data_IF_411191364490
#
_entry.id   IF_411191364490
#
_cell.length_a   1.000
_cell.length_b   1.000
_cell.length_c   1.000
_cell.angle_alpha   90.00
_cell.angle_beta   90.00
_cell.angle_gamma   90.00
#
_symmetry.space_group_name_H-M   'P 1'
#
loop_
_entity.id
_entity.type
_entity.pdbx_description
1 polymer ?
#
# COMPACT_ATOMS: atom_id res chain seq x y z
N UNK A 1 47.14 -32.89 9.56
CA UNK A 1 47.51 -32.82 11.03
C UNK A 1 45.95 -32.55 11.81
N UNK A 2 45.27 -33.70 12.44
CA UNK A 2 44.13 -33.94 12.62
C UNK A 2 42.97 -33.21 13.92
N UNK A 3 41.82 -32.91 13.56
CA UNK A 3 40.90 -33.36 15.14
C UNK A 3 40.94 -32.71 15.82
N UNK A 4 39.72 -31.58 16.19
CA UNK A 4 39.28 -31.36 17.63
C UNK A 4 37.88 -31.11 17.24
N UNK A 5 36.58 -31.91 17.42
CA UNK A 5 35.73 -32.06 17.61
C UNK A 5 35.57 -31.37 19.44
N UNK A 6 34.61 -30.93 20.13
CA UNK A 6 34.23 -30.99 21.69
C UNK A 6 32.95 -30.63 21.54
N UNK A 7 32.19 -31.57 22.23
CA UNK A 7 30.86 -31.66 22.67
C UNK A 7 30.73 -30.96 24.03
N UNK A 8 30.06 -30.43 24.10
CA UNK A 8 29.49 -30.04 26.37
C UNK A 8 27.93 -29.86 25.70
N UNK A 9 27.35 -31.15 25.94
CA UNK A 9 26.39 -31.37 26.82
C UNK A 9 26.07 -30.97 28.04
N UNK A 10 25.28 -30.09 28.86
CA UNK A 10 24.76 -30.57 30.24
C UNK A 10 23.39 -29.74 29.83
N UNK A 11 22.41 -31.31 29.73
CA UNK A 11 21.44 -31.31 30.98
C UNK A 11 21.47 -30.68 31.86
N UNK A 12 20.46 -30.35 32.11
CA UNK A 12 19.45 -29.89 33.03
C UNK A 12 17.90 -29.45 33.12
N UNK A 13 17.20 -30.66 33.45
CA UNK A 13 15.97 -30.54 33.85
C UNK A 13 15.79 -30.16 35.11
N UNK A 14 14.79 -29.44 35.46
CA UNK A 14 13.94 -29.24 37.15
C UNK A 14 12.75 -28.23 36.49
N UNK A 15 11.69 -29.15 36.59
CA UNK A 15 10.32 -28.84 37.00
C UNK A 15 10.34 -28.52 38.21
N UNK A 16 10.06 -27.58 38.62
CA UNK A 16 9.21 -27.24 39.36
C UNK A 16 7.33 -26.99 39.55
N UNK A 17 6.91 -27.65 39.54
CA UNK A 17 4.87 -27.38 40.33
C UNK A 17 5.09 -26.80 41.29
N UNK A 18 4.46 -25.69 41.60
CA UNK A 18 3.47 -25.39 42.45
C UNK A 18 2.73 -24.28 42.07
N UNK A 19 1.08 -25.02 42.46
CA UNK A 19 0.38 -24.43 43.03
C UNK A 19 -0.84 -23.47 42.94
N UNK A 20 -2.14 -23.68 42.94
CA UNK A 20 -3.13 -22.84 42.64
C UNK A 20 -3.55 -21.63 43.88
N UNK A 21 -3.77 -20.58 43.16
CA UNK A 21 -4.58 -19.47 44.03
C UNK A 21 -5.52 -18.71 43.36
N UNK A 22 -6.52 -18.77 43.08
CA UNK A 22 -7.49 -17.82 42.78
C UNK A 22 -8.04 -16.97 43.35
N UNK A 23 -8.15 -15.84 43.57
CA UNK A 23 -9.01 -14.53 44.22
C UNK A 23 -10.23 -14.18 43.09
N UNK A 24 -11.27 -14.95 43.87
CA UNK A 24 -12.57 -14.04 43.36
C UNK A 24 -12.47 -13.00 44.17
N UNK A 25 -12.18 -11.68 43.56
CA UNK A 25 -13.11 -10.46 44.41
C UNK A 25 -13.70 -9.68 43.51
N UNK A 26 -15.06 -9.52 43.92
CA UNK A 26 -15.74 -8.48 43.81
C UNK A 26 -16.25 -7.20 42.56
N UNK A 27 -17.82 -7.70 42.04
CA UNK A 27 -17.92 -6.22 41.31
C UNK A 27 -18.00 -5.04 42.15
N UNK A 28 -17.24 -4.24 41.73
CA UNK A 28 -17.41 -2.48 42.19
C UNK A 28 -17.63 -2.21 41.39
N UNK A 29 -19.06 -1.40 40.93
CA UNK A 29 -19.76 -0.80 40.42
C UNK A 29 -19.29 0.86 40.83
N UNK A 30 -18.56 1.40 40.41
CA UNK A 30 -18.30 2.70 40.69
C UNK A 30 -18.13 3.70 38.96
N UNK A 31 -18.85 4.96 39.10
CA UNK A 31 -18.89 5.59 38.42
C UNK A 31 -17.84 6.86 38.59
N UNK A 32 -17.32 7.12 37.82
CA UNK A 32 -15.52 7.94 37.92
C UNK A 32 -15.26 8.70 36.40
N UNK A 33 -15.60 9.31 35.83
CA UNK A 33 -15.47 10.12 34.32
C UNK A 33 -14.06 10.72 34.60
N UNK A 34 -12.96 10.23 33.40
CA UNK A 34 -12.32 10.20 32.91
C UNK A 34 -11.51 9.71 31.67
N UNK A 35 -12.76 10.52 30.72
CA UNK A 35 -11.78 10.12 29.07
C UNK A 35 -10.88 10.44 28.63
N UNK A 36 -10.28 9.19 29.09
CA UNK A 36 -8.91 9.11 28.32
C UNK A 36 -9.57 8.54 26.90
N UNK A 37 -9.29 9.15 25.79
CA UNK A 37 -9.00 8.48 24.06
C UNK A 37 -8.19 7.96 24.16
N UNK A 38 -8.29 6.47 24.54
CA UNK A 38 -7.90 5.79 23.80
C UNK A 38 -8.26 5.28 22.05
N UNK A 39 -6.81 5.42 21.28
CA UNK A 39 -7.44 5.67 20.40
C UNK A 39 -8.10 4.22 19.95
N UNK A 40 -9.29 4.87 19.24
CA UNK A 40 -10.51 3.80 19.10
C UNK A 40 -9.75 2.62 18.00
N UNK A 41 -9.87 1.22 18.02
CA UNK A 41 -10.33 0.01 17.43
C UNK A 41 -10.61 1.27 16.17
N UNK A 42 -10.17 1.18 15.04
CA UNK A 42 -11.38 1.23 14.19
C UNK A 42 -11.58 -0.06 13.58
N UNK A 43 -12.81 -0.23 13.37
CA UNK A 43 -13.65 -1.15 13.04
C UNK A 43 -13.25 -1.19 12.00
N UNK A 44 -12.39 -2.26 11.58
CA UNK A 44 -11.68 -2.87 9.70
C UNK A 44 -12.72 -3.02 8.97
N UNK A 45 -14.44 -2.18 9.02
CA UNK A 45 -14.99 -2.92 7.90
C UNK A 45 -14.34 -1.21 7.06
N UNK A 46 -13.91 -1.16 5.78
CA UNK A 46 -14.24 -0.28 4.71
C UNK A 46 -15.42 -0.95 3.83
N UNK A 47 -15.68 -0.69 2.67
CA UNK A 47 -16.90 -1.30 2.53
C UNK A 47 -16.34 -2.29 1.74
N UNK A 48 -15.79 -2.58 1.57
CA UNK A 48 -14.82 -4.43 1.49
C UNK A 48 -14.07 -4.73 2.83
N UNK A 49 -14.56 -5.90 2.66
CA UNK A 49 -13.68 -6.52 4.29
C UNK A 49 -12.27 -6.89 4.05
N UNK A 50 -11.27 -6.91 4.86
CA UNK A 50 -9.50 -6.87 4.41
C UNK A 50 -9.17 -8.75 4.12
N UNK A 51 -10.30 -9.27 4.21
CA UNK A 51 -10.48 -10.95 3.80
C UNK A 51 -10.77 -10.81 2.29
N UNK A 52 -11.85 -10.31 1.65
CA UNK A 52 -12.63 -9.98 0.68
C UNK A 52 -11.44 -9.08 -0.39
N UNK A 53 -11.03 -7.88 -0.15
CA UNK A 53 -10.06 -7.17 -0.16
C UNK A 53 -8.68 -8.29 -0.83
N UNK A 54 -7.93 -9.27 0.14
CA UNK A 54 -7.10 -9.80 -0.20
C UNK A 54 -7.27 -10.96 -1.57
N UNK A 55 -7.86 -11.23 -1.26
CA UNK A 55 -8.60 -12.37 -1.91
C UNK A 55 -8.62 -11.49 -3.88
N UNK A 56 -8.93 -10.23 -3.78
CA UNK A 56 -9.38 -9.40 -4.54
C UNK A 56 -8.24 -9.02 -5.36
N UNK A 57 -6.71 -8.94 -4.96
CA UNK A 57 -5.09 -9.07 -5.08
C UNK A 57 -5.36 -9.79 -6.03
N UNK A 58 -4.39 -9.21 -7.23
CA UNK A 58 -4.14 -10.12 -8.73
C UNK A 58 -3.49 -11.58 -7.76
N UNK A 59 -2.98 -12.08 -8.88
CA UNK A 59 -2.43 -13.76 -8.68
C UNK A 59 -1.81 -13.66 -10.19
N UNK A 60 -0.63 -14.37 -10.19
CA UNK A 60 -0.02 -14.84 -11.51
C UNK A 60 -0.74 -15.25 -12.30
N UNK A 61 -1.67 -15.99 -11.92
CA UNK A 61 -2.69 -16.88 -13.23
C UNK A 61 -3.79 -16.08 -13.51
N UNK A 62 -3.71 -14.60 -12.90
CA UNK A 62 -4.72 -13.19 -13.55
C UNK A 62 -4.80 -12.90 -14.73
N UNK A 63 -3.52 -12.67 -14.88
CA UNK A 63 -2.71 -12.20 -16.43
C UNK A 63 -1.53 -13.00 -16.61
N UNK A 64 -1.69 -13.42 -17.83
CA UNK A 64 -0.69 -13.86 -18.96
C UNK A 64 0.64 -13.18 -18.74
N UNK A 65 1.89 -13.79 -18.77
CA UNK A 65 3.35 -13.07 -18.56
C UNK A 65 3.35 -12.29 -17.67
N UNK A 66 2.55 -12.62 -16.40
CA UNK A 66 3.22 -11.54 -15.04
C UNK A 66 3.34 -12.34 -14.25
N UNK A 67 4.26 -12.03 -13.19
CA UNK A 67 4.73 -12.69 -12.33
C UNK A 67 3.91 -11.92 -10.77
N UNK A 68 3.18 -12.28 -9.96
CA UNK A 68 2.63 -11.41 -8.53
C UNK A 68 3.39 -11.74 -7.19
N UNK A 69 4.05 -10.82 -6.57
CA UNK A 69 4.40 -11.44 -5.42
C UNK A 69 3.31 -10.78 -4.26
N UNK A 70 2.46 -11.15 -3.50
CA UNK A 70 1.91 -10.48 -2.78
C UNK A 70 2.65 -9.96 -1.53
N UNK A 71 2.49 -8.93 -0.74
CA UNK A 71 3.22 -8.42 0.30
C UNK A 71 2.69 -9.06 1.29
N UNK A 72 3.42 -9.77 2.20
CA UNK A 72 3.47 -10.48 3.25
C UNK A 72 2.84 -8.89 4.76
N UNK A 73 3.02 -9.34 5.53
CA UNK A 73 3.02 -8.67 6.96
C UNK A 73 4.13 -8.18 7.02
N UNK A 74 5.48 -7.90 7.01
CA UNK A 74 6.51 -7.52 7.06
C UNK A 74 7.02 -6.37 5.66
N UNK A 75 6.26 -6.36 4.55
CA UNK A 75 6.76 -5.65 3.73
C UNK A 75 5.92 -4.50 4.07
N UNK A 76 6.44 -3.75 3.60
CA UNK A 76 6.39 -1.88 4.00
C UNK A 76 5.41 -1.14 2.38
N UNK A 77 4.11 -1.70 2.46
CA UNK A 77 3.56 -0.97 1.12
C UNK A 77 3.22 0.67 0.57
N UNK A 78 4.07 1.52 2.29
CA UNK A 78 3.06 2.32 2.38
C UNK A 78 4.12 3.32 3.43
N UNK A 79 4.72 4.82 3.27
CA UNK A 79 5.25 5.28 3.83
C UNK A 79 4.51 5.80 5.56
N UNK A 80 5.51 6.68 6.03
CA UNK A 80 4.86 6.88 7.34
C UNK A 80 4.61 8.37 6.52
N UNK A 81 3.62 9.01 7.64
CA UNK A 81 2.85 10.46 7.13
C UNK A 81 4.39 11.45 6.92
N UNK A 82 3.85 11.93 5.56
CA UNK A 82 5.14 13.08 5.01
C UNK A 82 4.09 14.15 4.73
N UNK A 83 4.41 15.61 4.85
CA UNK A 83 4.00 16.58 4.55
C UNK A 83 4.56 17.51 3.29
N UNK A 84 3.86 18.09 2.22
CA UNK A 84 4.79 18.35 1.61
C UNK A 84 4.72 19.83 1.66
N UNK A 85 5.73 20.74 1.16
CA UNK A 85 5.95 22.23 1.47
C UNK A 85 4.73 22.89 0.78
N UNK A 86 3.68 22.10 -0.51
CA UNK A 86 3.27 22.94 -1.44
C UNK A 86 1.75 22.21 -0.80
N UNK A 87 0.84 22.93 -0.69
CA UNK A 87 -0.50 22.01 0.23
C UNK A 87 -1.25 21.85 -1.21
N UNK A 88 -1.34 21.97 -2.28
CA UNK A 88 -1.80 21.48 -3.63
C UNK A 88 -1.27 20.25 -4.28
N UNK A 89 0.08 19.94 -3.57
CA UNK A 89 0.88 18.79 -3.66
C UNK A 89 0.03 17.90 -2.62
N UNK A 90 -0.25 18.18 -1.87
CA UNK A 90 -0.38 16.74 -0.22
C UNK A 90 -1.23 15.68 -0.85
N UNK A 91 -2.13 15.92 -1.37
CA UNK A 91 -3.25 14.31 -2.30
C UNK A 91 -1.83 13.77 -2.63
N UNK A 92 -1.15 14.16 -3.61
CA UNK A 92 0.02 13.23 -4.63
C UNK A 92 0.96 12.22 -3.15
N UNK A 93 1.16 12.98 -2.31
CA UNK A 93 1.80 12.54 -1.14
C UNK A 93 1.06 11.51 0.00
N UNK A 94 -0.27 11.72 -0.34
CA UNK A 94 -1.07 11.18 0.94
C UNK A 94 -1.46 9.42 0.25
N UNK A 95 -1.16 9.61 -1.36
CA UNK A 95 -1.75 8.50 -1.81
C UNK A 95 -0.42 7.48 -1.59
N UNK A 96 0.35 7.34 -0.77
CA UNK A 96 1.59 6.92 -0.64
C UNK A 96 1.81 6.34 1.00
N UNK A 97 0.83 7.64 1.45
CA UNK A 97 1.03 7.54 2.88
C UNK A 97 0.30 6.47 3.54
N UNK A 98 0.70 6.04 5.04
CA UNK A 98 -0.13 5.20 5.85
C UNK A 98 -0.77 6.12 6.55
N UNK A 99 -1.05 7.40 6.60
CA UNK A 99 -1.55 8.11 7.32
C UNK A 99 -2.28 9.54 6.38
N UNK A 100 -3.11 8.95 5.11
CA UNK A 100 -3.63 10.04 4.59
C UNK A 100 -4.62 10.50 5.14
N UNK A 101 -5.73 11.81 4.42
CA UNK A 101 -6.23 12.75 4.62
C UNK A 101 -7.67 11.78 4.87
N UNK A 102 -7.61 10.99 3.79
CA UNK A 102 -8.97 10.25 3.49
C UNK A 102 -8.36 8.80 3.82
N UNK A 103 -8.82 8.07 5.57
CA UNK A 103 -8.40 6.88 5.70
C UNK A 103 -8.38 5.58 4.94
N UNK A 104 -7.78 5.24 4.33
CA UNK A 104 -8.07 3.70 3.80
C UNK A 104 -8.30 2.69 5.06
N UNK A 105 -9.82 1.97 5.11
CA UNK A 105 -9.67 1.38 6.40
C UNK A 105 -9.04 0.14 6.44
N UNK A 106 -8.59 -0.43 5.49
CA UNK A 106 -7.90 -2.13 4.82
C UNK A 106 -7.34 -1.70 3.74
N UNK A 107 -5.94 -2.00 3.53
CA UNK A 107 -4.78 -2.04 2.18
C UNK A 107 -4.53 -3.78 2.09
N UNK A 108 -3.64 -3.86 1.06
CA UNK A 108 -2.98 -4.68 1.16
C UNK A 108 -2.29 -4.73 -0.60
N UNK A 109 -1.62 -5.54 -0.72
CA UNK A 109 -0.84 -5.13 -2.07
C UNK A 109 -0.07 -6.59 -2.88
N UNK A 110 0.74 -6.08 -3.79
CA UNK A 110 1.46 -7.02 -4.47
C UNK A 110 2.52 -6.09 -4.87
N UNK A 111 4.09 -7.02 -5.34
CA UNK A 111 4.63 -6.82 -6.49
C UNK A 111 4.69 -7.47 -7.86
N UNK A 112 4.13 -6.81 -8.79
CA UNK A 112 3.70 -7.10 -10.24
C UNK A 112 4.29 -6.88 -11.18
N UNK A 113 5.36 -8.40 -11.83
CA UNK A 113 6.19 -7.60 -12.70
C UNK A 113 6.02 -8.73 -13.78
N UNK A 114 5.88 -7.55 -14.94
CA UNK A 114 5.32 -7.79 -16.05
C UNK A 114 6.66 -8.16 -17.20
N UNK A 115 6.27 -9.46 -17.82
CA UNK A 115 7.73 -10.10 -18.11
C UNK A 115 7.29 -10.08 -20.14
N UNK A 116 6.70 -9.37 -21.00
CA UNK A 116 6.26 -9.70 -21.74
C UNK A 116 7.18 -8.76 -22.67
N UNK A 117 8.01 -8.04 -22.13
CA UNK A 117 9.35 -7.74 -22.69
C UNK A 117 10.27 -8.72 -22.97
N UNK A 118 10.71 -8.58 -24.38
CA UNK A 118 11.88 -9.47 -25.18
C UNK A 118 13.13 -9.45 -24.37
N UNK A 119 13.49 -8.13 -24.21
CA UNK A 119 14.47 -7.54 -23.18
C UNK A 119 14.35 -7.42 -21.79
N UNK A 120 14.78 -8.27 -21.34
CA UNK A 120 15.00 -9.35 -19.72
C UNK A 120 15.59 -7.93 -18.94
N UNK A 121 16.01 -7.17 -19.80
CA UNK A 121 16.51 -5.72 -18.56
C UNK A 121 15.32 -4.79 -18.69
N UNK A 122 14.26 -4.54 -19.52
CA UNK A 122 13.17 -3.92 -19.41
C UNK A 122 11.85 -4.68 -18.87
N UNK A 123 12.29 -4.73 -18.22
CA UNK A 123 10.71 -5.52 -16.95
C UNK A 123 10.42 -4.41 -16.47
N UNK A 124 8.98 -4.31 -16.65
CA UNK A 124 8.21 -3.50 -16.06
C UNK A 124 7.51 -4.01 -14.40
N UNK A 125 8.18 -3.17 -13.23
CA UNK A 125 7.89 -3.84 -12.47
C UNK A 125 6.79 -2.77 -11.28
N UNK A 126 5.80 -3.21 -10.97
CA UNK A 126 4.55 -2.27 -10.69
C UNK A 126 4.69 -2.93 -8.76
N UNK A 127 4.34 -2.15 -8.08
CA UNK A 127 4.11 -1.91 -6.41
C UNK A 127 2.53 -1.85 -7.02
N UNK A 128 1.64 -2.72 -5.94
CA UNK A 128 0.33 -2.88 -5.88
C UNK A 128 -0.43 -2.78 -4.71
N UNK A 129 -0.77 -1.69 -4.53
CA UNK A 129 -1.84 -1.29 -3.48
C UNK A 129 -3.47 -0.71 -3.63
N UNK A 130 -4.07 -1.94 -3.21
CA UNK A 130 -5.15 -2.17 -3.11
C UNK A 130 -6.06 -1.69 -1.55
N UNK A 131 -6.97 -0.76 -1.84
CA UNK A 131 -7.54 -0.20 -0.63
C UNK A 131 -9.25 -0.33 -0.46
N UNK A 132 -9.41 -0.20 0.29
CA UNK A 132 -10.92 -0.42 0.50
C UNK A 132 -11.32 0.76 1.81
N UNK A 133 -12.26 2.17 1.09
CA UNK A 133 -12.68 3.12 1.71
C UNK A 133 -13.55 3.08 2.38
N UNK A 134 -14.31 4.22 3.19
CA UNK A 134 -15.59 4.20 3.92
C UNK A 134 -16.63 4.76 2.64
N UNK A 135 -17.69 4.43 2.92
CA UNK A 135 -18.86 4.90 1.20
C UNK A 135 -18.61 6.80 1.20
N UNK A 136 -17.81 6.73 -0.17
CA UNK A 136 -17.73 8.13 -1.06
C UNK A 136 -16.33 8.59 -0.95
N UNK A 137 -15.37 8.44 0.29
CA UNK A 137 -14.26 8.20 0.65
C UNK A 137 -13.42 8.33 -0.71
N UNK A 138 -13.45 6.97 -1.26
CA UNK A 138 -12.51 6.38 -2.04
C UNK A 138 -12.91 7.91 -3.45
N UNK A 139 -13.76 8.24 -3.80
CA UNK A 139 -14.21 9.39 -4.86
C UNK A 139 -13.74 10.56 -4.39
N UNK A 140 -13.60 10.92 -3.27
CA UNK A 140 -13.14 12.20 -2.94
C UNK A 140 -11.92 11.76 -2.65
N UNK A 141 -10.96 10.94 -2.49
CA UNK A 141 -9.63 10.46 -3.00
C UNK A 141 -9.38 11.10 -4.33
N UNK A 142 -9.92 10.43 -5.88
CA UNK A 142 -9.92 10.48 -6.67
C UNK A 142 -9.91 12.06 -7.24
N UNK A 143 -11.04 12.36 -6.47
CA UNK A 143 -10.47 13.89 -7.65
C UNK A 143 -9.94 14.79 -6.88
N UNK A 144 -9.64 14.53 -5.64
CA UNK A 144 -9.01 15.24 -4.90
C UNK A 144 -7.27 15.31 -5.27
N UNK A 145 -7.35 13.94 -5.77
CA UNK A 145 -5.79 13.77 -6.48
C UNK A 145 -5.68 14.23 -8.06
N UNK A 146 -6.45 14.17 -8.77
CA UNK A 146 -6.85 14.68 -10.26
C UNK A 146 -6.71 16.18 -10.33
N UNK A 147 -7.48 16.95 -9.32
CA UNK A 147 -6.84 18.36 -9.06
C UNK A 147 -5.20 18.93 -8.64
N UNK A 148 -5.00 18.11 -7.50
CA UNK A 148 -3.75 17.94 -7.07
C UNK A 148 -2.48 17.86 -8.11
N UNK A 149 -3.04 16.57 -9.34
CA UNK A 149 -1.70 16.74 -10.35
C UNK A 149 -2.05 17.18 -11.43
N UNK A 150 -3.39 18.27 -11.17
CA UNK A 150 -2.90 19.14 -12.19
C UNK A 150 -2.51 20.97 -11.97
N UNK A 151 -2.22 21.01 -10.26
CA UNK A 151 -1.62 21.84 -9.71
C UNK A 151 -0.83 21.72 -9.37
N UNK A 152 -0.37 20.72 -8.75
CA UNK A 152 1.28 20.40 -8.39
C UNK A 152 2.24 19.94 -9.56
N UNK A 153 3.63 20.69 -9.76
CA UNK A 153 4.63 20.49 -10.38
C UNK A 153 5.59 19.96 -9.98
N UNK A 154 5.61 20.30 -8.11
CA UNK A 154 6.93 19.68 -7.94
C UNK A 154 6.42 20.01 -6.34
N UNK A 155 7.21 19.18 -5.57
CA UNK A 155 6.95 19.64 -3.91
C UNK A 155 8.48 18.99 -3.60
N UNK A 156 8.69 19.31 -2.36
CA UNK A 156 9.71 18.91 -1.19
C UNK A 156 8.96 18.31 0.12
N UNK A 157 9.67 17.03 0.95
CA UNK A 157 9.32 16.45 1.76
C UNK A 157 10.92 16.28 2.83
N UNK A 158 10.25 16.95 3.85
CA UNK A 158 11.77 16.91 4.84
C UNK A 158 11.64 15.41 5.60
N UNK A 159 12.46 14.49 5.37
CA UNK A 159 12.54 12.88 6.68
C UNK A 159 13.09 12.98 7.27
N UNK A 160 13.68 12.69 8.35
CA UNK A 160 14.55 12.66 9.28
C UNK A 160 16.02 13.65 9.01
N UNK A 161 15.03 15.13 9.08
CA UNK A 161 15.92 15.80 8.61
C UNK A 161 17.19 16.14 7.41
N UNK A 162 16.35 15.00 6.47
CA UNK A 162 16.50 15.27 5.10
C UNK A 162 15.50 15.84 3.86
N UNK A 163 15.56 16.86 3.26
CA UNK A 163 14.72 17.00 2.42
C UNK A 163 14.88 16.80 1.06
N UNK A 164 13.98 16.05 0.61
CA UNK A 164 13.85 15.65 -0.71
C UNK A 164 13.09 16.30 -1.99
N UNK A 165 13.59 16.58 -2.96
CA UNK A 165 12.60 16.99 -4.08
C UNK A 165 11.86 15.94 -4.84
N UNK A 166 10.81 16.48 -5.28
CA UNK A 166 10.05 15.81 -6.71
C UNK A 166 9.38 16.65 -7.14
N UNK A 167 9.54 16.29 -8.69
CA UNK A 167 8.56 16.47 -9.89
C UNK A 167 7.49 15.88 -9.82
N UNK A 168 6.19 16.38 -10.58
CA UNK A 168 5.07 15.73 -10.20
C UNK A 168 4.51 16.41 -12.14
N UNK A 169 4.24 15.27 -13.16
CA UNK A 169 3.81 15.73 -14.11
C UNK A 169 2.18 14.76 -14.69
N UNK A 170 1.63 15.29 -15.36
CA UNK A 170 0.34 14.51 -15.83
C UNK A 170 0.85 13.35 -16.52
N UNK A 171 0.37 12.49 -16.50
CA UNK A 171 0.51 11.35 -17.60
C UNK A 171 -0.87 10.34 -18.37
N UNK A 172 -0.72 9.93 -19.13
CA UNK A 172 -2.34 9.28 -20.00
C UNK A 172 -1.96 7.62 -19.83
N UNK A 173 -3.32 8.00 -19.30
CA UNK A 173 -3.70 5.81 -18.94
C UNK A 173 -4.55 5.59 -20.30
N UNK A 174 -4.20 4.48 -20.26
CA UNK A 174 -5.48 4.01 -21.31
C UNK A 174 -6.54 4.02 -20.86
N UNK A 175 -7.97 4.46 -21.58
CA UNK A 175 -9.05 4.69 -21.38
C UNK A 175 -10.29 4.04 -20.66
N UNK A 176 -11.06 4.15 -19.81
CA UNK A 176 -12.03 3.35 -19.19
C UNK A 176 -11.44 2.63 -18.35
N UNK A 177 -10.59 2.94 -17.83
CA UNK A 177 -10.33 1.78 -16.37
C UNK A 177 -11.17 1.95 -15.27
N UNK A 178 -12.14 1.21 -14.77
CA UNK A 178 -12.60 1.49 -13.31
C UNK A 178 -13.61 2.58 -13.79
N UNK A 179 -14.16 3.34 -12.71
CA UNK A 179 -14.95 4.32 -12.81
C UNK A 179 -14.52 5.54 -12.77
N UNK A 180 -13.23 6.00 -11.68
CA UNK A 180 -12.10 7.10 -12.51
C UNK A 180 -11.14 6.57 -12.13
N UNK A 181 -9.89 7.29 -13.09
CA UNK A 181 -8.25 6.86 -12.82
C UNK A 181 -7.74 8.36 -13.06
N UNK A 182 -6.91 8.11 -12.20
CA UNK A 182 -5.80 9.08 -12.54
C UNK A 182 -4.22 8.60 -12.28
N UNK A 183 -3.53 9.33 -13.72
CA UNK A 183 -2.35 8.87 -13.74
C UNK A 183 -1.05 10.19 -14.13
N UNK A 184 -0.20 9.90 -13.53
CA UNK A 184 0.88 11.07 -13.49
C UNK A 184 1.97 10.28 -13.39
N UNK A 185 3.05 11.01 -13.44
CA UNK A 185 4.86 10.76 -13.14
C UNK A 185 5.35 11.58 -11.62
N UNK A 186 6.26 10.95 -10.80
CA UNK A 186 6.99 11.26 -10.18
C UNK A 186 7.82 11.53 -9.99
N UNK A 187 8.79 12.48 -10.40
CA UNK A 187 10.69 12.30 -10.27
C UNK A 187 11.27 12.82 -8.86
N UNK A 188 12.06 12.08 -8.33
CA UNK A 188 12.84 12.76 -7.23
C UNK A 188 14.37 13.21 -7.96
N UNK A 189 14.30 14.29 -7.97
CA UNK A 189 14.97 15.40 -8.98
C UNK A 189 16.48 14.95 -8.46
N UNK A 190 17.01 14.42 -7.19
CA UNK A 190 18.46 14.04 -7.40
C UNK A 190 18.77 12.90 -7.77
N UNK A 191 17.70 11.73 -8.25
CA UNK A 191 17.85 10.47 -8.94
C UNK A 191 18.20 10.50 -10.22
N UNK A 192 17.48 11.76 -10.97
CA UNK A 192 17.10 11.70 -12.54
C UNK A 192 16.20 10.72 -12.82
N UNK A 193 16.31 9.85 -14.23
CA UNK A 193 15.64 8.87 -14.65
C UNK A 193 15.09 8.05 -13.72
N UNK A 194 16.66 7.16 -13.23
CA UNK A 194 16.12 6.30 -11.84
C UNK A 194 15.43 6.63 -10.90
N UNK A 195 14.98 7.32 -10.55
CA UNK A 195 13.89 8.09 -9.74
C UNK A 195 12.46 8.68 -10.27
N UNK A 196 12.21 8.07 -11.39
CA UNK A 196 10.93 8.30 -12.14
C UNK A 196 10.10 7.10 -12.04
N UNK A 197 9.21 7.62 -11.52
CA UNK A 197 7.67 6.58 -11.60
C UNK A 197 6.54 6.92 -12.61
N UNK A 198 6.21 6.09 -12.99
CA UNK A 198 4.86 5.88 -13.06
C UNK A 198 3.88 5.65 -12.51
N UNK A 199 2.84 6.81 -11.86
CA UNK A 199 1.76 6.08 -11.00
C UNK A 199 0.41 5.73 -11.78
N UNK A 200 -0.32 5.42 -11.79
CA UNK A 200 -1.66 4.89 -12.25
C UNK A 200 -2.62 4.73 -10.76
N UNK A 201 -3.67 5.33 -10.70
CA UNK A 201 -4.68 5.13 -9.35
C UNK A 201 -5.94 5.10 -10.46
N UNK A 202 -6.28 3.64 -9.84
CA UNK A 202 -7.85 3.70 -10.50
C UNK A 202 -9.13 3.56 -8.99
N UNK A 203 -10.10 4.24 -9.21
CA UNK A 203 -11.44 3.85 -8.20
C UNK A 203 -12.31 2.42 -9.17
N UNK A 204 -12.84 1.37 -7.94
CA UNK A 204 -14.02 1.16 -8.50
C UNK A 204 -15.16 0.67 -7.17
N UNK A 205 -15.86 1.58 -7.52
CA UNK A 205 -16.67 1.73 -5.94
C UNK A 205 -16.34 2.62 -4.66
N UNK A 206 -16.05 1.90 -4.02
CA UNK A 206 -15.63 1.86 -2.69
C UNK A 206 -14.16 2.13 -2.64
N UNK A 207 -13.60 1.26 -3.29
CA UNK A 207 -12.19 0.91 -3.78
C UNK A 207 -11.08 1.56 -4.91
N UNK A 208 -9.85 1.48 -4.54
CA UNK A 208 -8.92 1.92 -5.20
C UNK A 208 -7.97 0.58 -5.64
N UNK A 209 -7.54 0.50 -6.47
CA UNK A 209 -5.98 0.30 -7.06
C UNK A 209 -5.24 0.96 -7.51
N UNK A 210 -4.16 1.18 -6.58
CA UNK A 210 -2.59 1.93 -7.25
C UNK A 210 -1.55 1.43 -7.61
N UNK A 211 -1.25 1.80 -8.59
CA UNK A 211 0.38 0.77 -9.38
C UNK A 211 1.52 2.45 -9.09
N UNK A 212 2.34 1.80 -8.61
CA UNK A 212 3.97 2.52 -8.93
C UNK A 212 4.44 1.58 -9.92
N UNK A 213 4.65 2.13 -11.07
CA UNK A 213 5.51 1.54 -12.10
C UNK A 213 6.63 1.87 -12.77
N UNK A 214 7.97 1.47 -12.41
CA UNK A 214 9.19 1.62 -13.09
C UNK A 214 9.32 0.33 -13.75
N UNK A 215 10.40 0.96 -14.82
CA UNK A 215 11.40 -0.41 -15.48
C UNK A 215 12.72 -0.32 -14.89
N UNK A 216 13.13 -1.61 -15.16
CA UNK A 216 14.44 -1.83 -14.90
C UNK A 216 15.67 -1.74 -15.40
N UNK A 217 15.70 -1.11 -16.63
CA UNK A 217 16.59 0.32 -17.36
C UNK A 217 16.13 1.01 -17.31
N UNK A 218 15.30 1.73 -16.34
CA UNK A 218 15.00 3.14 -16.05
C UNK A 218 14.73 4.14 -16.85
N UNK A 219 14.14 3.46 -18.37
CA UNK A 219 13.26 3.94 -19.21
C UNK A 219 12.11 4.59 -18.88
N UNK A 220 11.39 5.72 -19.21
CA UNK A 220 9.86 5.84 -18.87
C UNK A 220 9.20 4.98 -18.76
N UNK A 221 8.45 4.20 -17.69
CA UNK A 221 7.59 2.73 -17.51
C UNK A 221 6.58 3.30 -18.55
N UNK A 222 5.28 1.53 -18.62
CA UNK A 222 4.11 1.81 -19.03
C UNK A 222 3.50 1.05 -18.19
N UNK A 223 2.07 1.37 -17.98
CA UNK A 223 1.47 0.04 -17.37
C UNK A 223 0.06 -0.40 -18.04
N UNK A 224 0.95 -1.47 -18.38
CA UNK A 224 -0.36 -2.82 -19.56
C UNK A 224 -1.62 -2.82 -19.10
N UNK A 225 -2.32 -2.02 -19.89
CA UNK A 225 -3.77 -2.15 -19.26
C UNK A 225 -4.50 -3.64 -18.95
N UNK A 226 -4.04 -4.52 -19.75
CA UNK A 226 -4.70 -5.93 -19.10
C UNK A 226 -4.37 -6.18 -17.63
N UNK A 227 -3.54 -5.64 -16.75
CA UNK A 227 -3.03 -5.42 -15.45
C UNK A 227 -4.58 -4.95 -14.74
N UNK A 228 -4.84 -3.16 -14.94
CA UNK A 228 -5.87 -2.79 -13.91
C UNK A 228 -7.05 -3.05 -14.46
N UNK A 229 -7.00 -3.62 -15.60
CA UNK A 229 -8.64 -3.83 -16.00
C UNK A 229 -8.89 -5.48 -15.03
N UNK A 230 -8.13 -5.83 -14.96
CA UNK A 230 -8.16 -7.64 -14.52
C UNK A 230 -7.94 -7.08 -12.71
N UNK A 231 -7.52 -6.20 -11.92
CA UNK A 231 -7.31 -5.79 -10.56
C UNK A 231 -8.57 -5.37 -10.08
N UNK A 232 -9.67 -4.42 -11.17
CA UNK A 232 -10.39 -3.46 -11.46
C UNK A 232 -11.66 -4.33 -11.29
N UNK A 233 -11.68 -5.02 -12.02
CA UNK A 233 -12.61 -6.50 -12.13
C UNK A 233 -12.93 -7.52 -10.95
N UNK A 234 -11.58 -7.46 -10.15
CA UNK A 234 -11.61 -8.32 -9.00
C UNK A 234 -12.33 -7.67 -8.02
N UNK A 235 -11.66 -6.32 -7.79
CA UNK A 235 -12.68 -5.40 -6.79
C UNK A 235 -13.92 -5.50 -7.02
N UNK A 236 -14.65 -5.21 -7.77
CA UNK A 236 -15.79 -4.81 -8.51
C UNK A 236 -16.55 -6.39 -8.35
N UNK A 237 -16.06 -7.69 -7.87
CA UNK A 237 -16.50 -8.76 -7.42
C UNK A 237 -16.35 -8.94 -6.08
N UNK A 238 -14.97 -8.56 -5.73
CA UNK A 238 -15.62 -8.87 -3.85
C UNK A 238 -16.42 -7.26 -3.00
N UNK A 239 -16.67 -6.51 -3.96
CA UNK A 239 -17.15 -5.19 -3.64
C UNK A 239 -19.16 -6.02 -3.68
N UNK A 240 -19.04 -6.90 -4.42
CA UNK A 240 -20.79 -7.73 -4.75
C UNK A 240 -20.84 -8.77 -3.82
N UNK A 241 -20.15 -9.44 -3.29
CA UNK A 241 -20.01 -10.29 -2.18
C UNK A 241 -20.45 -10.22 -0.89
N UNK A 242 -20.10 -8.51 -0.18
CA UNK A 242 -20.62 -8.20 1.22
C UNK A 242 -21.74 -7.74 1.31
#
# INVERSE_FOLDING_TARGET
MPIRADHRLLTGRRAVAAAALLPALALATACGGGGKDTPGQVKASGAVPIAKLTSALLTSSDVPHVQVLPAGSKEQLLGAAQKADVAACQPVVDQWSSQPKHPRQVYTGAMVTDTTDKDKGAKTISLTVIASYRAGDAKAVLDELAAAVAACHGYAVVRGGVTSHFVVKPATAAAGLGDQQVSYTIGDTAKGAAGQVLVTVVRAGDTTAAFETVRADHQPASLRSTIPVKQVAKLRTAAKDG
#
